data_IF_791599178791
#
_entry.id   IF_791599178791
#
_cell.length_a   1.000
_cell.length_b   1.000
_cell.length_c   1.000
_cell.angle_alpha   90.00
_cell.angle_beta   90.00
_cell.angle_gamma   90.00
#
_symmetry.space_group_name_H-M   'P 1'
#
loop_
_entity.id
_entity.type
_entity.pdbx_description
1 polymer ?
#
# COMPACT_ATOMS: atom_id res chain seq x y z
N UNK A 1 -7.05 4.30 -25.25
CA UNK A 1 -7.06 5.50 -24.56
C UNK A 1 -7.84 4.98 -22.44
N UNK A 2 -6.82 5.01 -21.82
CA UNK A 2 -7.45 4.75 -20.98
C UNK A 2 -8.88 5.55 -20.45
N UNK A 3 -9.99 5.29 -20.23
CA UNK A 3 -10.85 5.76 -19.96
C UNK A 3 -11.11 6.85 -18.50
N UNK A 4 -11.54 7.92 -18.20
CA UNK A 4 -12.31 9.11 -17.14
C UNK A 4 -12.31 7.94 -15.97
N UNK A 5 -12.68 7.18 -16.06
CA UNK A 5 -13.42 6.17 -14.62
C UNK A 5 -11.81 5.11 -14.63
N UNK A 6 -11.10 4.64 -15.23
CA UNK A 6 -10.40 4.19 -15.27
C UNK A 6 -8.73 4.76 -14.68
N UNK A 7 -8.94 6.09 -14.86
CA UNK A 7 -8.23 7.29 -14.31
C UNK A 7 -8.37 7.45 -12.54
N UNK A 8 -9.82 7.78 -12.56
CA UNK A 8 -10.32 7.58 -11.09
C UNK A 8 -10.10 6.74 -10.39
N UNK A 9 -10.90 5.66 -10.78
CA UNK A 9 -10.19 3.94 -10.15
C UNK A 9 -8.67 3.94 -9.70
N UNK A 10 -7.88 4.27 -10.78
CA UNK A 10 -6.45 4.22 -10.10
C UNK A 10 -6.72 5.00 -9.10
N UNK A 11 -6.68 6.79 -9.22
CA UNK A 11 -6.40 7.21 -7.80
C UNK A 11 -7.52 7.20 -7.03
N UNK A 12 -8.40 6.60 -6.30
CA UNK A 12 -9.15 6.16 -5.63
C UNK A 12 -7.94 4.75 -4.76
N UNK A 13 -8.16 3.61 -5.80
CA UNK A 13 -7.34 2.93 -5.74
C UNK A 13 -5.88 2.89 -4.56
N UNK A 14 -5.06 3.88 -5.20
CA UNK A 14 -3.73 4.71 -4.81
C UNK A 14 -4.34 5.19 -3.40
N UNK A 15 -4.92 5.99 -3.12
CA UNK A 15 -5.30 6.67 -1.95
C UNK A 15 -5.61 5.18 -0.80
N UNK A 16 -6.65 4.44 -1.12
CA UNK A 16 -6.65 3.02 -0.28
C UNK A 16 -5.59 2.53 -0.36
N UNK A 17 -4.65 2.05 -0.96
CA UNK A 17 -3.31 1.52 -0.77
C UNK A 17 -2.59 2.28 0.32
N UNK A 18 -2.63 3.51 -0.29
CA UNK A 18 -1.52 4.75 0.87
C UNK A 18 -2.25 4.58 2.24
N UNK A 19 -2.88 4.82 3.00
CA UNK A 19 -4.29 4.75 3.67
C UNK A 19 -4.13 2.81 4.45
N UNK A 20 -4.06 2.10 3.68
CA UNK A 20 -3.79 0.91 4.90
C UNK A 20 -2.34 0.64 4.64
N UNK A 21 -1.61 1.35 4.34
CA UNK A 21 -0.13 1.01 4.72
C UNK A 21 0.09 2.14 5.80
N UNK A 22 -0.55 3.54 5.88
CA UNK A 22 -0.19 4.01 7.21
C UNK A 22 -0.74 3.25 8.45
N UNK A 23 -2.33 2.73 8.40
CA UNK A 23 -2.84 1.42 9.43
C UNK A 23 -1.54 0.96 9.55
N UNK A 24 -1.30 0.10 8.89
CA UNK A 24 -0.44 -1.33 9.05
C UNK A 24 1.18 -0.68 9.92
N UNK A 25 1.69 0.47 9.69
CA UNK A 25 2.18 1.04 10.66
C UNK A 25 2.38 1.11 11.72
N UNK A 26 0.80 2.04 11.65
CA UNK A 26 0.44 2.54 13.33
C UNK A 26 0.30 1.36 13.92
N UNK A 27 -0.25 0.56 13.24
CA UNK A 27 -0.78 -0.78 14.61
C UNK A 27 0.49 -1.66 14.36
N UNK A 28 1.42 -1.62 14.01
CA UNK A 28 3.42 -2.31 14.38
C UNK A 28 3.97 -2.02 15.39
N UNK A 29 3.32 -0.10 15.60
CA UNK A 29 3.96 0.66 16.23
C UNK A 29 3.22 0.18 17.47
N UNK A 30 2.13 0.36 17.88
CA UNK A 30 1.06 0.43 18.89
C UNK A 30 1.34 -1.37 19.40
N UNK A 31 1.61 -1.77 18.65
CA UNK A 31 2.11 -3.95 18.84
C UNK A 31 3.50 -3.78 19.88
N UNK A 32 4.19 -2.71 19.85
CA UNK A 32 5.64 -2.73 20.34
C UNK A 32 6.82 -3.42 19.79
N UNK A 33 6.84 -3.28 18.32
CA UNK A 33 7.43 -3.53 17.15
C UNK A 33 8.77 -2.48 17.25
N UNK A 34 10.15 -3.10 16.91
CA UNK A 34 10.92 -2.58 17.31
C UNK A 34 11.05 -2.00 15.56
N UNK A 35 11.62 -0.32 15.40
CA UNK A 35 11.71 0.24 14.29
C UNK A 35 12.41 -0.59 13.46
N UNK A 36 13.47 -1.31 13.54
CA UNK A 36 14.20 -1.94 12.11
C UNK A 36 12.80 -3.18 12.01
N UNK A 37 12.26 -4.00 12.44
CA UNK A 37 11.10 -4.49 12.17
C UNK A 37 10.05 -4.07 11.61
N UNK A 38 9.35 -2.89 12.09
CA UNK A 38 8.83 -2.23 11.40
C UNK A 38 8.92 -1.62 9.94
N UNK A 39 10.87 -1.41 9.55
CA UNK A 39 11.23 -1.08 8.37
C UNK A 39 10.92 -2.07 7.57
N UNK A 40 11.47 -3.37 7.96
CA UNK A 40 10.88 -4.55 7.33
C UNK A 40 9.37 -4.87 6.61
N UNK A 41 9.26 -4.99 7.50
CA UNK A 41 7.53 -5.12 7.46
C UNK A 41 7.12 -4.21 6.46
N UNK A 42 7.11 -2.94 6.81
CA UNK A 42 6.90 -1.98 5.93
C UNK A 42 7.52 -1.91 4.32
N UNK A 43 8.86 -2.77 4.24
CA UNK A 43 9.06 -2.81 2.96
C UNK A 43 8.58 -4.47 2.00
N UNK A 44 8.41 -5.17 2.62
CA UNK A 44 7.17 -6.34 2.29
C UNK A 44 6.05 -5.99 2.00
N UNK A 45 5.58 -4.44 2.96
CA UNK A 45 4.12 -4.48 2.63
C UNK A 45 3.92 -3.36 1.34
N UNK A 46 5.19 -3.20 1.15
CA UNK A 46 5.04 -1.31 -0.27
C UNK A 46 5.44 -2.80 -1.46
N UNK A 47 6.08 -4.28 -1.37
CA UNK A 47 6.40 -4.90 -2.32
C UNK A 47 5.45 -5.72 -2.95
N UNK A 48 4.54 -6.39 -1.74
CA UNK A 48 2.74 -6.82 -1.70
C UNK A 48 2.29 -5.61 -2.97
N UNK A 49 2.16 -4.63 -2.04
CA UNK A 49 1.25 -3.86 -2.94
C UNK A 49 2.23 -2.89 -4.72
N UNK A 50 2.55 -2.85 -4.78
CA UNK A 50 3.48 -2.84 -5.94
C UNK A 50 3.09 -4.01 -6.59
N UNK A 51 3.26 -5.33 -6.24
CA UNK A 51 3.11 -6.66 -7.18
C UNK A 51 1.43 -6.52 -7.46
N UNK A 52 0.23 -6.33 -6.57
CA UNK A 52 -0.87 -6.34 -6.66
C UNK A 52 -1.22 -5.47 -7.75
N UNK A 53 -0.88 -3.92 -7.58
CA UNK A 53 -0.59 -2.83 -8.63
C UNK A 53 -0.36 -3.18 -10.09
N UNK A 54 0.96 -3.77 -10.23
CA UNK A 54 1.32 -4.72 -11.35
C UNK A 54 0.47 -5.87 -12.15
N UNK A 55 -0.15 -5.97 -11.08
CA UNK A 55 -1.16 -7.42 -11.50
C UNK A 55 -2.74 -6.59 -12.22
N UNK A 56 -3.21 -5.66 -11.36
CA UNK A 56 -4.09 -5.00 -11.69
C UNK A 56 -4.20 -4.10 -13.17
N UNK A 57 -3.33 -3.68 -13.35
CA UNK A 57 -2.60 -2.95 -15.02
C UNK A 57 -2.00 -3.35 -15.89
N UNK A 58 -1.52 -5.15 -15.32
CA UNK A 58 -1.69 -6.29 -16.93
C UNK A 58 -2.38 -6.70 -17.32
#
# INVERSE_FOLDING_TARGET
MPSVLDKVIERELRKELRDALIRFEQQLRQSGVSDDNIKNRMRGAKQFVAFLYGRYLG
#
